data_IF_738915106848
#
_entry.id   IF_738915106848
#
_cell.length_a   1.000
_cell.length_b   1.000
_cell.length_c   1.000
_cell.angle_alpha   90.00
_cell.angle_beta   90.00
_cell.angle_gamma   90.00
#
_symmetry.space_group_name_H-M   'P 1'
#
loop_
_entity.id
_entity.type
_entity.pdbx_description
1 polymer ?
#
# COMPACT_ATOMS: atom_id res chain seq x y z
N UNK A 1 -34.72 -3.65 11.08
CA UNK A 1 -33.09 -4.41 10.92
C UNK A 1 -32.18 -3.63 10.64
N UNK A 2 -31.47 -4.01 11.54
CA UNK A 2 -29.96 -3.07 11.17
C UNK A 2 -29.02 -3.64 10.72
N UNK A 3 -28.61 -2.84 9.47
CA UNK A 3 -27.61 -3.00 8.70
C UNK A 3 -26.45 -3.18 9.10
N UNK A 4 -25.46 -4.06 9.24
CA UNK A 4 -23.77 -4.00 10.04
C UNK A 4 -23.20 -2.67 9.65
N UNK A 5 -22.54 -2.23 10.53
CA UNK A 5 -21.79 -0.83 10.14
C UNK A 5 -20.52 -1.88 9.06
N UNK A 6 -20.05 -1.34 8.24
CA UNK A 6 -18.82 -1.63 7.01
C UNK A 6 -18.22 -0.67 6.77
N UNK A 7 -16.89 -0.96 6.66
CA UNK A 7 -15.78 0.02 6.42
C UNK A 7 -16.08 0.49 5.31
N UNK A 8 -15.66 2.25 5.53
CA UNK A 8 -16.18 3.06 4.09
C UNK A 8 -15.57 2.68 2.87
N UNK A 9 -14.35 2.55 2.71
CA UNK A 9 -13.51 1.94 2.03
C UNK A 9 -13.67 0.68 1.35
N UNK A 10 -13.76 0.53 0.40
CA UNK A 10 -13.58 -0.96 -0.16
C UNK A 10 -12.74 -1.47 -1.40
N UNK A 11 -12.21 -0.34 -1.80
CA UNK A 11 -10.99 -0.63 -3.25
C UNK A 11 -9.64 0.53 -2.92
N UNK A 12 -8.63 0.64 -3.39
CA UNK A 12 -8.24 1.85 -3.48
C UNK A 12 -6.93 1.31 -4.72
N UNK A 13 -6.92 2.31 -5.21
CA UNK A 13 -5.45 2.10 -6.69
C UNK A 13 -4.55 3.07 -6.42
N UNK A 14 -3.56 2.80 -6.57
CA UNK A 14 -2.18 4.01 -6.51
C UNK A 14 -1.61 3.94 -7.94
N UNK A 15 -1.62 5.27 -8.77
CA UNK A 15 -1.20 5.26 -9.92
C UNK A 15 0.74 5.26 -10.10
N UNK A 16 0.93 4.52 -10.75
CA UNK A 16 2.61 4.68 -10.79
C UNK A 16 2.85 4.55 -12.22
N UNK A 17 4.12 4.86 -12.62
CA UNK A 17 4.85 5.45 -14.12
C UNK A 17 4.91 4.53 -14.47
N UNK A 18 5.83 3.20 -14.23
CA UNK A 18 6.61 2.34 -13.88
C UNK A 18 6.13 1.01 -13.44
N UNK A 19 5.76 -0.14 -14.18
CA UNK A 19 4.46 -0.91 -13.37
C UNK A 19 5.31 -2.05 -13.01
N UNK A 20 7.11 -2.71 -13.80
CA UNK A 20 8.03 -3.69 -12.93
C UNK A 20 8.55 -2.91 -12.23
N UNK A 21 8.99 -1.45 -12.37
CA UNK A 21 9.69 -1.29 -11.60
C UNK A 21 8.90 -0.88 -10.11
N UNK A 22 7.81 -0.47 -9.96
CA UNK A 22 6.98 -0.22 -8.81
C UNK A 22 6.01 -1.29 -8.19
N UNK A 23 5.95 -2.99 -9.24
CA UNK A 23 5.72 -3.96 -8.72
C UNK A 23 6.96 -4.66 -7.69
N UNK A 24 8.36 -4.35 -8.10
CA UNK A 24 9.62 -4.54 -7.28
C UNK A 24 9.52 -4.15 -6.39
N UNK A 25 8.93 -3.17 -5.85
CA UNK A 25 9.09 -2.04 -4.81
C UNK A 25 7.71 -2.96 -3.75
N UNK A 26 6.64 -3.04 -4.63
CA UNK A 26 5.75 -3.52 -3.83
C UNK A 26 5.73 -4.71 -2.86
N UNK A 27 6.31 -5.78 -4.17
CA UNK A 27 6.40 -7.34 -3.72
C UNK A 27 7.13 -7.50 -2.77
N UNK A 28 8.43 -6.63 -2.99
CA UNK A 28 9.52 -6.62 -1.85
C UNK A 28 9.69 -6.02 -1.03
N UNK A 29 8.86 -5.02 -0.76
CA UNK A 29 8.45 -4.66 0.39
C UNK A 29 7.93 -5.48 1.19
N UNK A 30 6.27 -6.00 0.73
CA UNK A 30 5.46 -6.70 1.18
C UNK A 30 5.51 -7.62 1.55
N UNK A 31 6.26 -8.31 0.66
CA UNK A 31 6.69 -9.76 0.50
C UNK A 31 5.47 -10.20 0.06
N UNK A 32 4.93 -10.09 -1.03
CA UNK A 32 3.62 -10.43 -1.97
C UNK A 32 4.02 -10.21 -3.00
N UNK A 33 2.96 -11.10 -3.64
CA UNK A 33 2.97 -11.47 -5.01
C UNK A 33 1.88 -10.74 -5.58
N UNK A 34 2.05 -9.47 -6.72
CA UNK A 34 0.94 -8.79 -7.36
C UNK A 34 0.27 -9.84 -8.63
N UNK A 35 -1.06 -9.87 -9.09
CA UNK A 35 -1.55 -10.43 -10.26
C UNK A 35 -2.40 -9.51 -11.18
N UNK A 36 -1.73 -9.93 -12.39
CA UNK A 36 -2.67 -8.67 -13.44
C UNK A 36 -4.04 -8.95 -13.33
N UNK A 37 -4.50 -7.86 -13.55
CA UNK A 37 -6.06 -7.69 -13.45
C UNK A 37 -6.60 -6.99 -14.78
N UNK A 38 -7.24 -8.05 -15.35
CA UNK A 38 -8.32 -7.56 -16.55
C UNK A 38 -6.58 -7.77 -17.79
N UNK A 39 -7.17 -7.31 -19.00
CA UNK A 39 -6.01 -7.58 -20.11
C UNK A 39 -5.04 -6.83 -20.01
N UNK A 40 -4.00 -6.89 -20.55
CA UNK A 40 -2.25 -6.52 -20.38
C UNK A 40 -2.41 -5.20 -20.94
N UNK A 41 -3.00 -4.77 -21.70
CA UNK A 41 -3.58 -2.79 -22.08
C UNK A 41 -3.95 -2.28 -21.04
N UNK A 42 -4.72 -2.97 -20.17
CA UNK A 42 -4.94 -2.01 -18.65
C UNK A 42 -3.79 -1.93 -17.67
N UNK A 43 -2.72 -2.08 -17.64
CA UNK A 43 -2.38 -1.91 -16.82
C UNK A 43 -2.66 -1.76 -15.64
N UNK A 44 -2.65 -3.03 -14.79
CA UNK A 44 -3.42 -2.84 -13.82
C UNK A 44 -3.40 -4.39 -13.15
N UNK A 45 -2.50 -4.10 -11.89
CA UNK A 45 -1.70 -5.18 -10.80
C UNK A 45 -2.57 -5.63 -9.49
N UNK A 46 -3.05 -6.12 -9.29
CA UNK A 46 -3.82 -6.60 -7.94
C UNK A 46 -2.83 -6.80 -6.95
N UNK A 47 -2.92 -6.37 -5.15
CA UNK A 47 -3.14 -6.88 -4.09
C UNK A 47 -3.72 -8.39 -4.38
N UNK A 48 -3.39 -8.79 -3.11
CA UNK A 48 -3.86 -10.00 -2.76
C UNK A 48 -5.39 -9.50 -2.09
N UNK A 49 -6.29 -10.08 -1.98
CA UNK A 49 -7.90 -9.30 -1.58
C UNK A 49 -8.46 -11.19 -1.05
N UNK A 50 -9.02 -11.33 0.90
CA UNK A 50 -9.40 -11.72 1.11
C UNK A 50 -10.80 -10.75 1.56
N UNK A 51 -11.94 -11.76 0.90
CA UNK A 51 -13.37 -11.14 1.37
C UNK A 51 -13.31 -11.55 3.32
N UNK A 52 -14.21 -10.70 3.92
CA UNK A 52 -14.30 -10.99 5.08
C UNK A 52 -13.01 -10.40 6.34
N UNK A 53 -11.83 -10.84 5.72
CA UNK A 53 -10.54 -10.43 6.42
C UNK A 53 -10.38 -8.55 6.65
N UNK A 54 -9.00 -8.36 7.62
CA UNK A 54 -9.14 -7.10 7.96
C UNK A 54 -8.57 -6.50 6.83
N UNK A 55 -9.27 -5.14 6.03
CA UNK A 55 -8.83 -4.23 5.61
C UNK A 55 -9.54 -4.28 3.82
N UNK A 56 -9.20 -3.90 2.89
CA UNK A 56 -9.37 -3.83 1.50
C UNK A 56 -8.31 -4.35 0.80
N UNK A 57 -9.19 -5.04 -0.39
CA UNK A 57 -8.40 -4.93 -1.63
C UNK A 57 -7.83 -3.64 -2.97
N UNK A 58 -6.64 -4.00 -3.27
CA UNK A 58 -6.47 -2.71 -4.18
C UNK A 58 -5.61 -3.12 -5.13
N UNK A 59 -5.25 -1.99 -6.15
CA UNK A 59 -4.12 -2.23 -7.30
C UNK A 59 -3.42 -1.38 -7.43
N UNK A 60 -1.83 -1.95 -8.41
CA UNK A 60 -1.16 -0.41 -8.70
C UNK A 60 -1.58 -0.02 -10.28
N UNK A 61 -2.30 0.64 -10.97
CA UNK A 61 -2.25 0.98 -12.14
C UNK A 61 -1.15 2.26 -12.79
N UNK A 62 -1.01 1.71 -14.16
CA UNK A 62 -0.32 2.52 -15.27
C UNK A 62 -1.10 2.99 -15.75
N UNK A 63 -1.24 4.46 -16.29
CA UNK A 63 -2.10 4.90 -17.00
C UNK A 63 -1.68 6.47 -17.63
N UNK A 64 -1.62 6.32 -19.08
CA UNK A 64 -0.59 7.85 -19.61
C UNK A 64 -1.50 8.75 -19.28
N UNK A 65 -2.50 9.26 -18.48
CA UNK A 65 -2.72 10.61 -18.05
C UNK A 65 -3.02 10.66 -16.65
N UNK A 66 -2.48 9.81 -15.65
CA UNK A 66 -2.55 9.70 -14.13
C UNK A 66 -1.30 10.03 -13.91
N UNK A 67 -1.14 10.85 -13.26
CA UNK A 67 0.22 10.86 -12.48
C UNK A 67 0.54 10.79 -10.93
N UNK A 68 1.67 10.46 -10.47
CA UNK A 68 1.90 10.18 -8.98
C UNK A 68 2.05 10.63 -8.59
N UNK A 69 2.42 10.96 -7.09
CA UNK A 69 2.69 11.57 -6.19
C UNK A 69 1.94 12.48 -5.52
N UNK A 70 2.36 14.01 -5.17
CA UNK A 70 1.66 14.98 -4.98
C UNK A 70 0.42 14.37 -3.69
N UNK A 71 0.56 13.07 -2.90
CA UNK A 71 -0.62 12.98 -2.64
C UNK A 71 -2.03 14.05 -1.65
N UNK A 72 -2.57 13.52 -2.09
CA UNK A 72 -3.66 14.09 -0.72
C UNK A 72 -4.23 13.28 0.24
N UNK A 73 -4.05 11.75 -0.11
CA UNK A 73 -4.35 10.66 0.55
C UNK A 73 -3.73 9.26 0.78
N UNK A 74 -3.54 9.01 1.78
CA UNK A 74 -2.14 8.41 2.09
C UNK A 74 -3.17 6.80 2.25
N UNK A 75 -2.38 5.46 1.77
CA UNK A 75 -3.25 4.13 1.97
C UNK A 75 -1.58 3.86 2.73
N UNK A 76 -2.55 3.04 4.58
CA UNK A 76 -1.52 3.05 5.15
C UNK A 76 -1.67 1.24 4.73
N UNK A 77 -0.84 0.24 5.10
CA UNK A 77 -0.48 -0.95 4.79
C UNK A 77 -0.67 -1.66 6.48
N UNK A 78 -1.08 -2.81 6.22
CA UNK A 78 -0.94 -3.47 7.46
C UNK A 78 0.31 -4.18 7.44
N UNK A 79 0.91 -4.27 8.86
CA UNK A 79 2.36 -4.68 9.11
C UNK A 79 1.95 -5.55 10.74
N UNK A 80 2.56 -6.41 10.57
CA UNK A 80 2.81 -7.34 11.84
C UNK A 80 3.49 -6.46 12.37
N UNK A 81 4.78 -5.86 11.89
CA UNK A 81 5.51 -4.85 12.74
C UNK A 81 6.36 -4.41 11.43
N UNK A 82 5.90 -3.03 11.63
CA UNK A 82 6.35 -2.36 10.48
C UNK A 82 7.74 -1.96 10.44
N UNK A 83 8.61 -1.57 11.65
CA UNK A 83 10.07 -1.92 11.07
C UNK A 83 10.86 -3.08 9.86
N UNK A 84 10.14 -4.10 10.01
CA UNK A 84 10.46 -5.36 9.01
C UNK A 84 10.61 -4.41 7.52
N UNK A 85 9.34 -3.47 7.41
CA UNK A 85 8.54 -3.52 5.87
C UNK A 85 9.83 -1.57 6.12
N UNK A 86 9.81 -1.27 6.74
CA UNK A 86 10.82 0.15 6.92
C UNK A 86 11.93 -0.75 6.78
N UNK A 87 12.64 -1.41 6.68
CA UNK A 87 14.14 -1.76 6.63
C UNK A 87 13.95 -2.29 5.05
N UNK A 88 13.09 -2.65 4.43
CA UNK A 88 12.86 -3.18 2.59
C UNK A 88 12.85 -2.08 2.38
N UNK A 89 12.06 -1.02 2.61
CA UNK A 89 11.87 0.02 1.78
C UNK A 89 13.02 0.62 0.77
N UNK A 90 13.91 1.26 1.33
CA UNK A 90 15.37 1.84 0.66
C UNK A 90 15.75 0.06 -0.43
N UNK A 91 15.77 -0.82 0.37
CA UNK A 91 16.45 -2.58 -0.68
C UNK A 91 15.66 -2.30 -1.64
N UNK A 92 14.57 -1.88 -1.89
CA UNK A 92 13.35 -1.63 -3.13
C UNK A 92 12.91 -0.59 -4.01
N UNK A 93 13.83 0.59 -3.63
CA UNK A 93 14.09 1.59 -4.44
C UNK A 93 13.09 3.17 -4.04
N UNK A 94 12.63 2.74 -2.63
CA UNK A 94 12.17 3.45 -1.91
C UNK A 94 12.41 4.25 -1.14
N UNK A 95 11.78 5.51 -0.48
CA UNK A 95 12.52 5.93 0.45
C UNK A 95 11.62 6.25 1.77
N UNK A 96 12.59 6.49 2.97
CA UNK A 96 11.58 6.55 4.15
C UNK A 96 11.47 8.15 4.35
N UNK A 97 9.92 8.59 4.89
CA UNK A 97 9.68 9.92 4.95
C UNK A 97 9.52 10.22 6.95
N UNK A 98 9.01 9.24 7.45
CA UNK A 98 9.40 9.21 8.55
C UNK A 98 9.46 7.81 9.42
N UNK A 99 10.76 7.66 10.30
CA UNK A 99 10.66 6.27 10.75
C UNK A 99 9.76 5.88 11.70
N UNK A 100 9.61 4.74 12.13
CA UNK A 100 8.72 4.21 12.74
C UNK A 100 8.05 4.63 14.48
N UNK A 101 7.35 5.42 14.26
CA UNK A 101 6.55 6.08 15.65
C UNK A 101 5.33 5.70 16.24
N UNK A 102 5.53 5.43 17.80
CA UNK A 102 4.16 5.37 18.53
C UNK A 102 2.70 6.53 17.72
N UNK A 103 1.40 6.00 17.61
CA UNK A 103 0.63 6.89 17.45
C UNK A 103 -0.08 6.51 18.60
N UNK A 104 0.11 6.10 20.35
CA UNK A 104 -0.63 6.25 21.10
C UNK A 104 -1.77 4.53 20.94
N UNK A 105 -2.98 4.91 21.39
CA UNK A 105 -3.65 3.45 21.46
C UNK A 105 -3.54 2.79 19.80
N UNK A 106 -3.19 3.59 18.69
CA UNK A 106 -3.35 3.22 17.52
C UNK A 106 -2.27 2.29 17.40
N UNK A 107 -1.00 2.10 17.83
CA UNK A 107 -0.18 1.24 17.79
C UNK A 107 1.21 2.57 17.13
N UNK A 108 1.76 1.84 15.98
CA UNK A 108 3.13 2.28 14.92
C UNK A 108 2.52 2.35 13.85
N UNK A 109 3.66 3.89 13.56
CA UNK A 109 3.80 4.11 11.70
C UNK A 109 4.86 4.44 11.38
N UNK A 110 4.75 4.23 10.69
CA UNK A 110 6.49 4.38 9.44
C UNK A 110 5.51 5.70 7.98
N UNK A 111 6.27 6.24 7.79
CA UNK A 111 5.82 6.75 6.48
C UNK A 111 6.68 6.32 5.72
N UNK A 112 6.78 6.49 4.31
CA UNK A 112 7.56 6.15 3.18
C UNK A 112 6.71 6.59 1.87
N UNK A 113 7.98 6.21 0.76
CA UNK A 113 7.24 6.78 -0.75
C UNK A 113 7.74 5.66 -1.53
N UNK A 114 7.37 5.28 -2.23
CA UNK A 114 7.75 4.55 -3.64
C UNK A 114 8.30 4.85 -4.71
N UNK A 115 8.77 4.42 -5.38
CA UNK A 115 9.98 5.07 -6.46
C UNK A 115 9.23 5.76 -7.23
N UNK A 116 8.17 6.12 -7.20
CA UNK A 116 6.86 7.20 -8.19
C UNK A 116 6.57 8.48 -7.36
N UNK A 117 7.24 8.54 -5.82
CA UNK A 117 7.35 9.18 -4.83
C UNK A 117 6.38 9.41 -3.77
N UNK A 118 5.03 8.39 -4.45
CA UNK A 118 3.72 8.52 -3.28
C UNK A 118 4.13 8.07 -2.54
N UNK A 119 3.04 9.01 -1.42
CA UNK A 119 3.56 8.63 0.32
C UNK A 119 2.35 7.30 0.40
N UNK A 120 3.26 6.66 0.92
CA UNK A 120 2.14 5.78 1.63
C UNK A 120 2.51 5.43 3.41
N UNK A 121 1.63 4.68 4.00
CA UNK A 121 1.61 4.31 5.65
C UNK A 121 1.89 3.12 5.15
N UNK A 122 3.20 2.57 6.66
CA UNK A 122 2.94 1.25 7.06
C UNK A 122 2.95 1.41 8.50
N UNK A 123 1.48 0.23 9.45
CA UNK A 123 0.56 0.36 10.11
C UNK A 123 0.62 -0.51 10.84
N UNK A 124 1.66 -0.70 12.18
CA UNK A 124 1.28 -2.10 13.09
C UNK A 124 -0.33 -1.28 14.08
N UNK A 125 -0.86 -2.10 14.46
CA UNK A 125 -1.72 -1.85 15.25
C UNK A 125 -1.60 -2.46 16.00
N UNK A 126 -1.93 -1.89 17.64
CA UNK A 126 -1.57 -2.58 19.08
C UNK A 126 -2.43 -4.04 18.45
N UNK A 127 -1.63 -5.51 18.91
CA UNK A 127 -2.39 -6.51 19.29
C UNK A 127 -3.18 -6.91 20.79
N UNK A 128 -4.27 -7.23 20.99
CA UNK A 128 -4.99 -7.24 22.26
C UNK A 128 -4.09 -8.39 22.96
#
# INVERSE_FOLDING_TARGET
MNTPAMNTVGWFEIYVQDMARARHFYEGVFGCELQPLGPPEVGMWSFASALGQYGCGGALVSHPTMPSGGNSTVVYFFCADCAVEEARVPKFGGTIERPKMSIGPFGHVTLARDPDGNLIGLHTPLMP
#
